data_IF_068455985371
#
_entry.id   IF_068455985371
#
_cell.length_a   1.000
_cell.length_b   1.000
_cell.length_c   1.000
_cell.angle_alpha   90.00
_cell.angle_beta   90.00
_cell.angle_gamma   90.00
#
_symmetry.space_group_name_H-M   'P 1'
#
loop_
_entity.id
_entity.type
_entity.pdbx_description
1 polymer ?
#
# COMPACT_ATOMS: atom_id res chain seq x y z
N UNK A 1 -8.45 4.51 -13.56
CA UNK A 1 -8.73 2.95 -12.72
C UNK A 1 -9.31 2.88 -11.89
N UNK A 2 -10.59 2.09 -11.71
CA UNK A 2 -11.37 2.38 -10.22
C UNK A 2 -10.78 1.53 -8.63
N UNK A 3 -10.77 1.68 -7.87
CA UNK A 3 -10.71 2.00 -6.82
C UNK A 3 -10.79 0.24 -6.59
N UNK A 4 -11.24 -0.50 -7.24
CA UNK A 4 -11.69 -2.07 -6.71
C UNK A 4 -10.30 -2.76 -7.69
N UNK A 5 -10.22 -2.36 -8.95
CA UNK A 5 -8.85 -3.11 -9.74
C UNK A 5 -7.06 -2.92 -8.33
N UNK A 6 -6.89 -1.46 -8.14
CA UNK A 6 -6.30 -1.51 -7.08
C UNK A 6 -6.25 -2.52 -5.86
N UNK A 7 -7.68 -2.31 -4.98
CA UNK A 7 -7.62 -3.43 -3.69
C UNK A 7 -7.62 -4.55 -4.58
N UNK A 8 -7.87 -5.24 -5.44
CA UNK A 8 -7.85 -6.77 -5.93
C UNK A 8 -6.08 -6.30 -6.17
N UNK A 9 -5.16 -6.10 -6.50
CA UNK A 9 -4.12 -5.67 -7.00
C UNK A 9 -3.15 -5.89 -5.66
N UNK A 10 -3.38 -5.01 -4.53
CA UNK A 10 -3.06 -4.89 -3.52
C UNK A 10 -3.04 -6.11 -2.78
N UNK A 11 -4.32 -6.92 -2.86
CA UNK A 11 -4.46 -7.73 -2.03
C UNK A 11 -3.44 -9.56 -2.56
N UNK A 12 -3.60 -9.66 -3.70
CA UNK A 12 -2.71 -10.16 -4.37
C UNK A 12 -1.25 -9.80 -4.21
N UNK A 13 -0.53 -8.96 -3.59
CA UNK A 13 0.89 -8.63 -3.52
C UNK A 13 1.00 -8.74 -2.02
N UNK A 14 -0.43 -8.56 -1.46
CA UNK A 14 -0.13 -9.44 0.25
C UNK A 14 -0.16 -11.09 0.00
N UNK A 15 -0.31 -11.77 -0.83
CA UNK A 15 -0.26 -12.93 -0.99
C UNK A 15 0.75 -13.24 -1.37
N UNK A 16 1.28 -12.75 -2.11
CA UNK A 16 2.86 -12.84 -2.93
C UNK A 16 3.62 -12.68 -1.72
N UNK A 17 3.69 -11.68 -1.26
CA UNK A 17 4.61 -11.24 0.28
C UNK A 17 4.86 -12.05 1.04
N UNK A 18 3.54 -12.91 1.50
CA UNK A 18 3.18 -13.96 2.59
C UNK A 18 3.88 -15.42 1.80
N UNK A 19 4.11 -15.51 0.73
CA UNK A 19 4.57 -17.26 0.18
C UNK A 19 2.75 -17.36 -0.16
N UNK A 20 2.05 -16.97 -0.24
CA UNK A 20 0.39 -17.72 -0.11
C UNK A 20 -0.41 -18.04 0.85
N UNK A 21 0.89 -17.84 2.39
CA UNK A 21 -0.20 -18.19 3.61
C UNK A 21 -1.59 -16.89 3.96
N UNK A 22 -1.26 -16.00 3.00
CA UNK A 22 -2.67 -15.48 3.22
C UNK A 22 -3.27 -15.19 1.91
N UNK A 23 -4.56 -15.59 1.86
CA UNK A 23 -5.52 -15.63 0.55
C UNK A 23 -5.40 -13.90 -0.15
N UNK A 24 -5.49 -13.72 -0.97
CA UNK A 24 -5.59 -12.03 -1.55
C UNK A 24 -7.82 -12.17 -1.56
N UNK A 25 -8.21 -13.30 -1.26
CA UNK A 25 -9.98 -13.31 -1.05
C UNK A 25 -10.40 -12.61 0.29
N UNK A 26 -9.19 -13.25 1.58
CA UNK A 26 -9.06 -13.00 2.95
C UNK A 26 -8.82 -11.74 3.31
N UNK A 27 -7.75 -11.09 2.73
CA UNK A 27 -7.50 -10.01 2.73
C UNK A 27 -8.91 -8.67 2.01
N UNK A 28 -9.43 -9.02 1.17
CA UNK A 28 -10.85 -8.32 0.53
C UNK A 28 -11.63 -8.40 0.93
N UNK A 29 -12.02 -9.55 2.03
CA UNK A 29 -12.98 -9.98 2.75
C UNK A 29 -12.90 -8.72 3.72
N UNK A 30 -11.62 -8.29 4.34
CA UNK A 30 -11.55 -6.80 5.09
C UNK A 30 -11.12 -7.73 6.39
N UNK A 31 -10.35 -6.94 7.16
CA UNK A 31 -9.87 -7.68 8.59
C UNK A 31 -7.73 -6.90 8.62
N UNK A 32 -7.56 -6.79 9.85
CA UNK A 32 -6.50 -6.51 10.17
C UNK A 32 -5.55 -7.66 9.31
N UNK A 33 -4.03 -6.95 8.97
CA UNK A 33 -3.09 -8.20 8.70
C UNK A 33 -2.60 -8.99 9.60
N UNK A 34 -2.30 -8.37 10.67
CA UNK A 34 -1.88 -8.93 11.86
C UNK A 34 -2.57 -10.31 12.31
N UNK A 35 -4.27 -10.05 12.11
CA UNK A 35 -4.78 -10.82 12.49
C UNK A 35 -5.22 -11.94 11.61
N UNK A 36 -4.86 -11.63 10.19
CA UNK A 36 -4.59 -12.56 8.91
C UNK A 36 -4.44 -13.53 9.04
N UNK A 37 -2.93 -13.05 9.66
CA UNK A 37 -1.44 -13.82 10.19
C UNK A 37 -0.57 -13.10 9.54
N UNK A 38 -0.51 -12.29 8.78
CA UNK A 38 0.60 -11.53 8.24
C UNK A 38 1.92 -10.83 9.47
N UNK A 39 3.12 -11.71 9.08
CA UNK A 39 4.36 -11.63 9.97
C UNK A 39 5.01 -10.87 9.87
N UNK A 40 5.88 -9.70 10.34
CA UNK A 40 6.86 -9.09 10.66
C UNK A 40 7.80 -9.29 8.76
N UNK A 41 8.13 -10.51 8.64
CA UNK A 41 8.90 -10.69 7.17
C UNK A 41 7.77 -10.24 5.97
N UNK A 42 6.83 -10.61 6.06
CA UNK A 42 5.62 -10.28 5.34
C UNK A 42 5.41 -9.26 4.83
N UNK A 43 5.14 -8.03 5.85
CA UNK A 43 5.16 -6.78 6.09
C UNK A 43 6.28 -6.21 5.27
N UNK A 44 7.41 -6.25 5.22
CA UNK A 44 8.71 -6.13 5.13
C UNK A 44 8.68 -6.25 3.67
N UNK A 45 8.51 -7.75 3.50
CA UNK A 45 8.35 -8.24 1.99
C UNK A 45 7.24 -6.81 1.14
N UNK A 46 6.04 -7.12 1.79
CA UNK A 46 5.11 -6.16 1.26
C UNK A 46 5.44 -4.67 0.63
N UNK A 47 5.79 -4.06 1.63
CA UNK A 47 6.68 -2.93 2.03
C UNK A 47 7.44 -3.02 0.64
N UNK A 48 8.47 -3.36 0.12
CA UNK A 48 9.30 -3.45 -1.16
C UNK A 48 8.83 -3.55 -2.03
N UNK A 49 7.57 -4.46 -2.43
CA UNK A 49 6.99 -4.98 -3.89
C UNK A 49 6.09 -3.81 -3.80
N UNK A 50 5.45 -3.14 -2.93
CA UNK A 50 4.43 -1.96 -2.98
C UNK A 50 5.60 -0.82 -3.75
N UNK A 51 6.73 -0.83 -3.05
CA UNK A 51 7.50 0.62 -2.91
C UNK A 51 8.03 0.50 -4.53
N UNK A 52 8.13 -0.98 -4.88
CA UNK A 52 9.15 -1.64 -6.40
C UNK A 52 7.82 -1.17 -7.68
N UNK A 53 6.43 -1.49 -7.27
CA UNK A 53 5.32 -1.42 -8.02
C UNK A 53 4.47 -0.08 -8.02
N UNK A 54 4.95 0.02 -7.64
CA UNK A 54 4.08 1.86 -7.18
C UNK A 54 4.99 2.95 -7.56
N UNK A 55 6.62 2.99 -6.75
CA UNK A 55 7.09 4.15 -6.70
C UNK A 55 6.60 5.25 -5.41
N UNK A 56 6.17 4.31 -4.20
CA UNK A 56 5.98 4.70 -2.91
C UNK A 56 6.65 4.65 -1.65
N UNK A 57 7.08 5.24 -0.72
CA UNK A 57 7.55 5.23 0.26
C UNK A 57 6.79 4.54 1.10
N UNK A 58 6.76 3.71 2.04
CA UNK A 58 6.06 2.95 3.04
C UNK A 58 6.43 2.74 4.54
N UNK A 59 6.19 3.51 5.51
CA UNK A 59 6.90 3.47 6.63
C UNK A 59 6.24 2.48 7.48
N UNK A 60 6.10 1.29 8.01
CA UNK A 60 5.74 0.99 9.39
C UNK A 60 5.68 1.09 10.54
N UNK A 61 6.74 1.79 11.13
CA UNK A 61 7.40 2.09 12.31
C UNK A 61 7.46 3.75 12.06
N UNK A 62 6.63 4.24 11.63
CA UNK A 62 6.71 6.33 11.72
C UNK A 62 5.70 6.36 12.34
N UNK A 63 5.61 7.80 12.92
CA UNK A 63 4.63 7.93 13.71
C UNK A 63 3.22 8.32 12.44
N UNK A 64 3.53 7.73 11.48
CA UNK A 64 2.50 7.89 10.91
C UNK A 64 1.30 7.01 11.02
N UNK A 65 0.19 6.89 10.07
CA UNK A 65 -1.18 6.20 9.95
C UNK A 65 -0.78 4.56 10.22
N UNK A 66 -1.47 4.00 11.02
CA UNK A 66 -0.90 2.27 11.28
C UNK A 66 -1.66 1.67 9.82
N UNK A 67 -0.96 0.83 9.40
CA UNK A 67 -0.64 0.40 7.87
C UNK A 67 -1.22 -0.74 8.45
N UNK A 68 -2.63 -1.40 8.83
CA UNK A 68 -3.14 -2.18 9.31
C UNK A 68 -3.99 -3.16 8.58
N UNK A 69 -5.01 -2.28 7.77
CA UNK A 69 -5.95 -2.69 6.63
C UNK A 69 -5.53 -2.54 5.23
N UNK A 70 -6.08 -3.22 4.37
CA UNK A 70 -6.69 -3.30 3.25
C UNK A 70 -6.24 -1.53 2.61
N UNK A 71 -7.47 -0.85 3.31
CA UNK A 71 -8.14 0.08 2.97
C UNK A 71 -6.92 1.37 2.75
N UNK A 72 -6.03 1.37 4.23
CA UNK A 72 -4.86 1.87 4.44
C UNK A 72 -4.13 1.99 3.70
N UNK A 73 -3.53 0.51 3.06
CA UNK A 73 -2.79 0.37 1.83
C UNK A 73 -3.21 1.18 0.50
N UNK A 74 -4.25 0.96 0.04
CA UNK A 74 -5.19 1.52 -0.92
C UNK A 74 -5.31 3.01 -0.83
N UNK A 75 -5.26 3.79 -0.20
CA UNK A 75 -5.38 5.18 0.42
C UNK A 75 -3.63 5.58 -0.16
N UNK A 76 -3.17 4.83 0.83
CA UNK A 76 -1.37 5.06 0.80
C UNK A 76 -1.50 5.27 -0.62
N UNK A 77 -1.68 4.17 -1.45
CA UNK A 77 -0.73 4.26 -3.13
C UNK A 77 -1.90 5.05 -3.69
N UNK A 78 -3.17 5.26 -3.49
CA UNK A 78 -3.70 6.84 -4.21
C UNK A 78 -3.35 8.02 -3.68
N UNK A 79 -2.64 8.35 -2.67
CA UNK A 79 -2.48 9.24 -2.28
C UNK A 79 -1.08 9.51 -3.08
N UNK A 80 -0.28 8.45 -3.18
CA UNK A 80 1.07 8.35 -3.68
C UNK A 80 0.89 8.79 -5.29
N UNK A 81 0.13 8.15 -5.82
CA UNK A 81 -0.19 8.28 -7.37
C UNK A 81 -0.91 9.93 -7.51
N UNK A 82 -1.30 10.50 -6.44
CA UNK A 82 -1.71 11.93 -7.09
C UNK A 82 -0.64 12.71 -6.41
N UNK A 83 -0.02 12.68 -5.90
CA UNK A 83 1.39 13.13 -5.25
C UNK A 83 2.33 13.35 -6.94
N UNK A 84 2.19 12.43 -7.17
CA UNK A 84 3.36 12.43 -8.24
C UNK A 84 2.97 12.83 -9.76
N UNK A 85 1.40 13.52 -9.74
CA UNK A 85 0.75 13.81 -10.74
C UNK A 85 0.45 15.38 -10.22
N UNK A 86 0.72 15.80 -9.24
CA UNK A 86 0.98 17.23 -8.36
C UNK A 86 1.97 17.92 -8.76
N UNK A 87 3.20 17.23 -8.74
CA UNK A 87 4.48 17.79 -8.67
C UNK A 87 4.86 18.77 -10.06
N UNK A 88 3.55 19.32 -10.41
CA UNK A 88 3.73 20.68 -11.92
C UNK A 88 3.54 21.88 -11.51
N UNK A 89 3.44 22.56 -9.94
CA UNK A 89 2.95 23.96 -9.96
C UNK A 89 3.46 24.87 -8.67
N UNK A 90 5.19 25.40 -8.50
CA UNK A 90 5.20 26.28 -8.18
C UNK A 90 6.39 27.06 -8.97
N UNK A 91 6.64 27.26 -9.69
CA UNK A 91 7.13 27.70 -10.87
C UNK A 91 7.04 29.33 -10.82
N UNK A 92 7.96 30.17 -9.81
CA UNK A 92 8.49 31.72 -9.81
C UNK A 92 7.46 32.63 -10.18
N UNK A 93 7.15 33.49 -9.40
CA UNK A 93 6.97 34.70 -9.31
C UNK A 93 7.59 36.12 -8.29
N UNK A 94 9.15 35.81 -8.94
CA UNK A 94 10.06 36.85 -8.55
C UNK A 94 8.89 38.35 -8.68
N UNK A 95 9.18 39.22 -8.23
CA UNK A 95 8.27 40.79 -7.86
C UNK A 95 9.31 41.17 -6.79
#
# INVERSE_FOLDING_TARGET
MGGTDLRSRIAELVSEATAGEVAAADVLAGGSMVALGVDSLGLLRLVDALELEYGVEVELAGAGRPLDTLDDLVELVSAAGQAATGSGGDGRAVS
#
